data_IF_810965200845
#
_entry.id   IF_810965200845
#
_cell.length_a   1.000
_cell.length_b   1.000
_cell.length_c   1.000
_cell.angle_alpha   90.00
_cell.angle_beta   90.00
_cell.angle_gamma   90.00
#
_symmetry.space_group_name_H-M   'P 1'
#
loop_
_entity.id
_entity.type
_entity.pdbx_description
1 polymer ?
#
# COMPACT_ATOMS: atom_id res chain seq x y z
N UNK A 1 -20.86 13.74 -5.81
CA UNK A 1 -19.56 12.94 -4.42
C UNK A 1 -19.95 11.53 -4.38
N UNK A 2 -20.67 11.20 -6.26
CA UNK A 2 -21.21 10.06 -5.92
C UNK A 2 -19.95 9.01 -7.16
N UNK A 3 -20.22 8.00 -7.23
CA UNK A 3 -19.49 7.49 -8.84
C UNK A 3 -20.19 6.01 -8.73
N UNK A 4 -20.66 6.12 -9.74
CA UNK A 4 -21.13 4.24 -10.00
C UNK A 4 -20.21 4.10 -11.70
N UNK A 5 -19.64 2.66 -10.57
CA UNK A 5 -18.91 1.80 -11.65
C UNK A 5 -19.26 0.44 -11.88
N UNK A 6 -18.93 0.31 -13.28
CA UNK A 6 -19.65 -0.90 -13.27
C UNK A 6 -18.76 -2.15 -14.44
N UNK A 7 -19.03 -3.15 -14.62
CA UNK A 7 -18.06 -3.83 -15.39
C UNK A 7 -18.88 -5.38 -15.80
N UNK A 8 -18.80 -5.46 -16.78
CA UNK A 8 -19.67 -7.17 -16.61
C UNK A 8 -20.52 -6.95 -18.50
N UNK A 9 -21.46 -7.82 -18.50
CA UNK A 9 -21.89 -8.13 -19.54
C UNK A 9 -23.07 -7.59 -19.21
N UNK A 10 -23.72 -6.49 -20.01
CA UNK A 10 -24.15 -5.42 -19.96
C UNK A 10 -25.34 -4.68 -21.01
N UNK A 11 -26.42 -4.83 -21.38
CA UNK A 11 -27.19 -4.02 -22.36
C UNK A 11 -27.14 -2.53 -22.22
N UNK A 12 -27.90 -1.93 -23.00
CA UNK A 12 -28.63 -0.50 -22.83
C UNK A 12 -29.23 -0.49 -22.08
N UNK A 13 -30.60 -1.47 -21.56
CA UNK A 13 -31.64 -1.32 -20.53
C UNK A 13 -30.73 -0.75 -19.37
N UNK A 14 -29.53 -1.26 -18.93
CA UNK A 14 -28.89 -1.29 -18.06
C UNK A 14 -28.68 0.83 -17.76
N UNK A 15 -28.40 1.20 -19.01
CA UNK A 15 -28.62 2.73 -18.41
C UNK A 15 -29.82 3.43 -18.35
N UNK A 16 -31.05 2.43 -18.84
CA UNK A 16 -32.44 3.16 -18.36
C UNK A 16 -32.41 3.53 -16.90
N UNK A 17 -31.82 1.72 -16.48
CA UNK A 17 -32.30 1.82 -14.72
C UNK A 17 -31.08 2.74 -13.90
N UNK A 18 -30.28 2.98 -14.55
CA UNK A 18 -29.53 4.11 -13.58
C UNK A 18 -30.17 5.08 -14.10
N UNK A 19 -30.47 5.96 -15.56
CA UNK A 19 -31.34 7.28 -15.28
C UNK A 19 -32.33 6.93 -14.42
N UNK A 20 -33.39 6.11 -14.92
CA UNK A 20 -34.25 6.03 -13.40
C UNK A 20 -33.98 5.75 -11.84
N UNK A 21 -33.11 5.68 -11.41
CA UNK A 21 -32.87 5.37 -9.89
C UNK A 21 -32.07 6.80 -9.76
N UNK A 22 -30.92 7.24 -10.48
CA UNK A 22 -29.80 7.99 -10.04
C UNK A 22 -29.81 9.49 -10.78
N UNK A 23 -30.86 9.42 -11.88
CA UNK A 23 -30.78 10.80 -12.97
C UNK A 23 -31.66 11.58 -12.38
N UNK A 24 -32.03 11.35 -11.51
CA UNK A 24 -33.16 12.52 -10.78
C UNK A 24 -32.02 13.17 -9.80
N UNK A 25 -31.15 12.96 -9.49
CA UNK A 25 -30.02 13.27 -8.43
C UNK A 25 -28.99 14.72 -8.85
N UNK A 26 -29.57 15.83 -8.48
CA UNK A 26 -29.43 17.16 -9.07
C UNK A 26 -27.47 17.21 -8.32
N UNK A 27 -26.39 17.19 -9.38
CA UNK A 27 -25.14 17.57 -9.03
C UNK A 27 -25.08 18.78 -8.13
N UNK A 28 -24.81 18.43 -7.00
CA UNK A 28 -24.73 19.80 -6.02
C UNK A 28 -22.96 20.27 -6.34
N UNK A 29 -23.41 21.85 -6.63
CA UNK A 29 -21.96 22.42 -7.11
C UNK A 29 -21.24 22.49 -5.93
N UNK A 30 -20.64 22.05 -4.89
CA UNK A 30 -19.91 21.49 -3.51
C UNK A 30 -18.74 21.01 -3.98
N UNK A 31 -17.54 21.74 -3.67
CA UNK A 31 -16.29 21.59 -3.84
C UNK A 31 -16.57 20.10 -2.53
N UNK A 32 -15.47 19.19 -2.66
CA UNK A 32 -15.63 18.44 -1.25
C UNK A 32 -14.87 19.03 -0.44
N UNK A 33 -15.31 18.90 0.81
CA UNK A 33 -13.99 18.80 1.66
C UNK A 33 -12.91 18.29 1.85
N UNK A 34 -11.78 18.66 1.57
CA UNK A 34 -10.42 18.12 1.87
C UNK A 34 -9.78 18.64 3.14
N UNK A 35 -9.72 17.92 3.95
CA UNK A 35 -9.31 18.13 5.28
C UNK A 35 -7.72 18.14 5.34
N UNK A 36 -7.02 19.09 5.99
CA UNK A 36 -5.46 19.34 5.97
C UNK A 36 -4.91 17.80 6.59
N UNK A 37 -4.37 17.26 6.14
CA UNK A 37 -3.53 16.31 6.97
C UNK A 37 -3.18 16.26 8.13
N UNK A 38 -3.26 15.30 9.02
CA UNK A 38 -3.86 15.18 10.55
C UNK A 38 -1.78 15.62 10.82
N UNK A 39 -1.92 16.23 11.72
CA UNK A 39 -0.38 16.73 12.27
C UNK A 39 -0.38 15.39 13.18
N UNK A 40 0.81 14.68 12.99
CA UNK A 40 0.94 13.70 14.28
C UNK A 40 2.09 14.23 15.52
N UNK A 41 1.08 14.33 16.49
CA UNK A 41 2.43 14.41 17.62
C UNK A 41 2.97 13.63 18.33
N UNK A 42 3.97 13.48 18.55
CA UNK A 42 4.35 12.28 19.22
C UNK A 42 4.07 12.57 20.48
N UNK A 43 3.36 11.57 21.13
CA UNK A 43 3.20 11.45 22.37
C UNK A 43 2.73 9.64 22.87
N UNK A 44 3.60 9.70 23.78
CA UNK A 44 3.33 8.32 24.63
C UNK A 44 2.16 8.31 25.58
N UNK A 45 1.63 7.26 24.65
CA UNK A 45 0.31 7.02 25.61
C UNK A 45 0.55 4.91 25.68
N UNK A 46 0.21 4.57 26.90
CA UNK A 46 0.64 3.48 28.00
C UNK A 46 -0.97 3.08 27.88
N UNK A 47 -1.49 1.88 27.70
CA UNK A 47 -2.55 1.49 28.32
C UNK A 47 -2.23 -0.02 28.58
N UNK A 48 -2.57 -0.69 30.12
CA UNK A 48 -2.44 -2.10 30.47
C UNK A 48 -3.50 -2.49 29.97
N UNK A 49 -2.69 -4.14 29.23
CA UNK A 49 -4.16 -4.89 28.99
C UNK A 49 -3.22 -6.57 28.95
N UNK A 50 -4.23 -7.46 29.76
CA UNK A 50 -4.32 -8.64 29.65
C UNK A 50 -4.59 -9.74 28.34
N UNK A 51 -3.57 -9.39 27.48
CA UNK A 51 -3.42 -10.19 26.22
C UNK A 51 -2.42 -11.46 25.55
N UNK A 52 -2.98 -12.16 25.39
CA UNK A 52 -1.96 -13.48 24.64
C UNK A 52 -1.03 -13.15 23.49
N UNK A 53 -1.70 -12.06 22.98
CA UNK A 53 -1.00 -11.28 21.52
C UNK A 53 -0.52 -10.37 21.65
N UNK A 54 0.71 -9.37 21.06
CA UNK A 54 0.95 -8.66 20.75
C UNK A 54 0.83 -8.14 18.97
N UNK A 55 0.48 -7.25 18.42
CA UNK A 55 0.81 -6.69 17.60
C UNK A 55 0.80 -5.34 17.50
N UNK A 56 2.63 -5.79 16.84
CA UNK A 56 3.05 -4.13 16.71
C UNK A 56 3.49 -3.85 15.02
N UNK A 57 2.46 -2.56 15.48
CA UNK A 57 2.75 -1.87 14.00
C UNK A 57 3.55 -0.43 14.47
N UNK A 58 4.74 -0.82 13.06
CA UNK A 58 5.65 0.68 13.04
C UNK A 58 5.19 1.48 11.83
N UNK A 59 5.09 2.63 11.79
CA UNK A 59 3.95 3.28 10.83
C UNK A 59 5.56 4.29 10.49
N UNK A 60 5.15 4.83 9.16
CA UNK A 60 6.09 5.71 8.65
C UNK A 60 5.00 6.82 8.14
N UNK A 61 5.52 8.10 7.61
CA UNK A 61 4.62 9.10 6.49
C UNK A 61 5.29 8.21 4.71
N UNK A 62 3.94 7.68 4.51
CA UNK A 62 3.86 7.52 2.54
C UNK A 62 3.25 8.22 2.06
N UNK A 63 3.55 7.92 0.91
CA UNK A 63 2.77 9.08 -0.39
C UNK A 63 1.22 8.88 -0.78
N UNK A 64 1.06 10.52 -1.36
CA UNK A 64 -0.50 10.67 -1.41
C UNK A 64 -0.68 9.43 -2.73
N UNK A 65 -2.19 9.62 -2.86
CA UNK A 65 -3.06 9.07 -4.03
C UNK A 65 -2.00 9.26 -5.45
N UNK A 66 -1.65 10.58 -5.76
CA UNK A 66 -1.30 11.39 -6.69
C UNK A 66 0.14 11.35 -7.13
N UNK A 67 1.05 10.53 -6.22
CA UNK A 67 2.65 10.46 -6.29
C UNK A 67 2.76 9.81 -7.36
N UNK A 68 3.43 10.01 -8.19
CA UNK A 68 3.80 9.52 -9.53
C UNK A 68 4.90 8.36 -9.11
N UNK A 69 5.83 8.69 -7.73
CA UNK A 69 6.66 7.32 -7.57
C UNK A 69 5.80 5.68 -6.93
N UNK A 70 4.46 5.66 -6.92
CA UNK A 70 4.03 4.36 -6.42
C UNK A 70 4.47 3.38 -7.10
N UNK A 71 4.70 3.17 -8.47
CA UNK A 71 5.55 2.18 -8.83
C UNK A 71 6.25 1.62 -7.97
N UNK A 72 7.18 2.67 -7.92
CA UNK A 72 8.54 2.19 -7.45
C UNK A 72 8.42 1.66 -5.47
N UNK A 73 7.44 2.07 -4.96
CA UNK A 73 7.03 2.07 -3.88
C UNK A 73 6.54 0.92 -3.93
N UNK A 74 5.35 0.07 -5.01
CA UNK A 74 5.04 -1.25 -4.91
C UNK A 74 6.63 -2.52 -5.42
N UNK A 75 7.14 -2.10 -5.84
CA UNK A 75 8.72 -2.56 -6.41
C UNK A 75 9.15 -2.80 -5.04
N UNK A 76 9.43 -2.06 -4.36
CA UNK A 76 10.25 -1.85 -3.21
C UNK A 76 9.42 -2.49 -2.07
N UNK A 77 8.33 -2.78 -1.89
CA UNK A 77 7.07 -3.35 -0.96
C UNK A 77 7.24 -4.77 -0.95
N UNK A 78 6.83 -5.10 -2.58
CA UNK A 78 7.12 -6.71 -2.83
C UNK A 78 8.35 -7.33 -2.28
N UNK A 79 9.92 -6.39 -2.43
CA UNK A 79 10.61 -7.17 -1.87
C UNK A 79 10.56 -6.77 -0.27
N UNK A 80 10.25 -6.14 0.16
CA UNK A 80 10.33 -5.74 1.56
C UNK A 80 9.49 -6.44 2.55
N UNK A 81 8.16 -6.54 2.55
CA UNK A 81 7.36 -7.00 3.59
C UNK A 81 5.96 -7.47 2.64
N UNK A 82 6.09 -7.52 1.28
CA UNK A 82 4.99 -8.40 0.34
C UNK A 82 4.99 -9.58 0.04
N UNK A 83 4.38 -10.64 0.86
CA UNK A 83 4.25 -11.89 0.85
C UNK A 83 5.25 -12.39 1.29
N UNK A 84 5.17 -13.64 0.72
CA UNK A 84 6.15 -14.82 1.79
C UNK A 84 7.79 -14.91 0.99
N UNK A 85 7.85 -13.84 0.32
CA UNK A 85 9.36 -14.05 -0.28
C UNK A 85 9.91 -13.14 0.16
N UNK A 86 9.07 -11.70 0.54
CA UNK A 86 9.83 -10.72 0.93
C UNK A 86 10.58 -11.00 2.18
N UNK A 87 11.48 -10.13 2.51
CA UNK A 87 12.79 -10.05 3.07
C UNK A 87 12.59 -10.03 4.94
N UNK A 88 11.24 -9.39 4.99
CA UNK A 88 11.22 -9.67 6.29
C UNK A 88 10.49 -10.97 6.77
N UNK A 89 9.55 -11.43 5.84
CA UNK A 89 8.70 -12.75 6.07
C UNK A 89 9.94 -13.87 6.30
N UNK A 90 10.78 -13.79 5.18
CA UNK A 90 11.74 -14.72 5.68
C UNK A 90 13.24 -14.48 6.50
N UNK A 91 13.27 -13.44 6.73
CA UNK A 91 14.14 -13.51 7.95
C UNK A 91 13.52 -13.38 9.20
N UNK A 92 12.31 -13.10 9.74
CA UNK A 92 11.71 -13.33 11.12
C UNK A 92 10.60 -14.33 11.19
N UNK A 93 9.93 -14.29 10.02
CA UNK A 93 9.05 -15.79 10.41
C UNK A 93 9.57 -17.12 9.89
N UNK A 94 10.41 -17.17 8.68
CA UNK A 94 10.42 -18.19 8.01
C UNK A 94 11.56 -18.76 8.84
N UNK A 95 12.93 -18.16 8.77
CA UNK A 95 13.89 -18.33 9.37
C UNK A 95 14.00 -18.36 11.17
N UNK A 96 13.24 -18.07 11.18
CA UNK A 96 13.45 -17.78 13.16
C UNK A 96 11.86 -18.09 14.19
N UNK A 97 11.09 -18.51 13.00
CA UNK A 97 9.62 -18.31 13.76
C UNK A 97 8.90 -17.84 14.97
N UNK A 98 9.73 -16.24 14.69
CA UNK A 98 9.05 -15.02 16.02
C UNK A 98 8.09 -14.83 16.09
N UNK A 99 7.38 -14.77 14.62
CA UNK A 99 5.92 -13.82 14.36
C UNK A 99 5.13 -14.99 14.04
N UNK A 100 3.83 -14.58 14.15
CA UNK A 100 2.67 -15.80 13.63
C UNK A 100 2.17 -14.87 12.11
N UNK A 101 2.72 -13.38 11.83
CA UNK A 101 2.39 -12.90 10.79
C UNK A 101 3.32 -11.63 11.07
N UNK A 102 3.51 -11.06 9.41
CA UNK A 102 4.27 -10.60 9.58
C UNK A 102 4.45 -9.52 8.38
N UNK A 103 3.68 -8.77 8.01
CA UNK A 103 4.28 -7.84 6.82
C UNK A 103 4.45 -6.05 6.40
N UNK A 104 4.71 -5.75 5.93
CA UNK A 104 4.55 -4.25 4.93
C UNK A 104 3.50 -3.58 4.52
N UNK A 105 3.08 -2.91 4.56
CA UNK A 105 2.45 -2.38 3.19
C UNK A 105 1.98 -0.63 3.49
N UNK A 106 1.07 -0.25 2.22
CA UNK A 106 0.89 1.35 2.37
C UNK A 106 -0.74 1.59 2.07
N UNK A 107 -0.76 2.60 2.53
CA UNK A 107 -2.39 3.30 2.21
C UNK A 107 -2.08 4.86 1.78
N UNK A 108 -2.48 5.07 0.75
CA UNK A 108 -2.34 6.13 0.27
C UNK A 108 -4.02 7.07 -0.12
N UNK A 109 -3.99 8.02 0.67
CA UNK A 109 -5.10 9.06 0.42
C UNK A 109 -4.73 10.13 -0.21
N UNK A 110 -6.40 11.00 -0.70
CA UNK A 110 -5.77 12.44 -1.46
C UNK A 110 -4.95 13.39 -1.30
N UNK A 111 -4.34 13.71 0.01
CA UNK A 111 -3.49 14.54 0.65
C UNK A 111 -2.14 13.69 1.41
N UNK A 112 -2.41 12.83 1.72
CA UNK A 112 -1.67 12.01 2.63
C UNK A 112 -1.13 10.47 2.27
N UNK A 113 -0.50 9.74 3.03
CA UNK A 113 0.06 8.24 2.93
C UNK A 113 0.59 7.81 4.40
N UNK A 114 0.57 6.79 4.55
CA UNK A 114 1.49 5.71 5.59
C UNK A 114 1.71 4.85 4.56
N UNK A 115 3.05 4.65 5.34
CA UNK A 115 3.42 3.13 5.04
C UNK A 115 3.45 2.52 6.32
N UNK A 116 3.30 0.98 6.24
CA UNK A 116 3.34 0.21 7.99
C UNK A 116 4.27 -0.48 7.49
N UNK A 117 4.81 -1.47 8.67
CA UNK A 117 4.99 -2.82 9.26
C UNK A 117 4.35 -3.07 10.01
N UNK A 118 3.55 -4.24 10.18
CA UNK A 118 2.75 -4.79 11.04
C UNK A 118 3.06 -6.21 11.30
N UNK A 119 3.26 -6.89 12.58
CA UNK A 119 3.79 -8.44 13.21
C UNK A 119 2.77 -8.71 14.26
N UNK A 120 2.49 -9.78 14.44
CA UNK A 120 1.37 -10.24 15.14
C UNK A 120 2.44 -11.21 15.94
N UNK A 121 2.74 -11.69 17.33
CA UNK A 121 3.88 -12.33 18.01
C UNK A 121 3.56 -12.58 19.38
N UNK A 122 4.04 -13.61 20.30
CA UNK A 122 4.18 -13.57 21.61
C UNK A 122 4.53 -12.44 22.31
N UNK A 123 4.26 -12.29 23.41
CA UNK A 123 4.80 -10.70 24.17
C UNK A 123 6.40 -10.77 24.65
N UNK A 124 6.70 -12.26 24.95
CA UNK A 124 8.22 -12.41 24.91
C UNK A 124 9.15 -11.85 23.31
N UNK A 125 8.71 -12.26 22.33
CA UNK A 125 9.34 -12.18 21.37
C UNK A 125 9.06 -10.60 21.08
N UNK A 126 8.67 -9.75 21.32
CA UNK A 126 8.28 -8.76 20.95
C UNK A 126 9.86 -7.60 20.84
N UNK A 127 10.35 -7.61 21.77
CA UNK A 127 11.81 -6.77 21.87
C UNK A 127 12.83 -7.41 20.78
N UNK A 128 13.12 -8.62 20.06
CA UNK A 128 13.66 -9.52 19.75
C UNK A 128 13.27 -9.08 18.02
N UNK A 129 11.78 -8.90 17.81
CA UNK A 129 11.06 -8.89 16.88
C UNK A 129 11.52 -6.84 16.31
N UNK A 130 11.08 -6.39 17.24
CA UNK A 130 11.19 -4.77 17.13
C UNK A 130 12.94 -4.54 16.71
N UNK A 131 13.71 -5.51 17.34
CA UNK A 131 14.92 -5.18 16.82
C UNK A 131 15.65 -5.94 15.27
N UNK A 132 14.87 -6.59 14.88
CA UNK A 132 15.22 -7.57 13.62
C UNK A 132 14.43 -7.14 12.43
N UNK A 133 13.43 -6.31 13.19
CA UNK A 133 12.87 -5.15 11.99
C UNK A 133 13.67 -3.48 11.78
N UNK A 134 14.25 -2.97 13.32
CA UNK A 134 15.31 -1.97 13.03
C UNK A 134 16.30 -2.35 12.38
N UNK A 135 16.84 -3.41 12.19
CA UNK A 135 18.01 -3.91 11.59
C UNK A 135 17.27 -4.18 10.05
N UNK A 136 16.66 -4.58 9.31
CA UNK A 136 16.13 -4.88 8.22
C UNK A 136 15.50 -3.23 7.54
N UNK A 137 15.42 -2.63 8.30
CA UNK A 137 15.18 -0.80 7.79
C UNK A 137 16.43 -0.12 7.53
N UNK A 138 17.15 -0.56 8.52
CA UNK A 138 18.38 -0.35 8.22
C UNK A 138 19.29 -0.65 7.18
N UNK A 139 19.48 -2.03 6.94
CA UNK A 139 20.05 -2.81 5.81
C UNK A 139 19.86 -2.31 4.16
N UNK A 140 18.39 -1.97 4.41
CA UNK A 140 17.95 -1.83 3.40
C UNK A 140 18.20 -0.47 2.71
N UNK A 141 18.06 0.91 3.66
CA UNK A 141 18.09 2.17 3.42
C UNK A 141 19.87 1.92 2.97
N UNK A 142 21.12 1.22 3.72
CA UNK A 142 22.27 1.21 3.80
C UNK A 142 22.70 0.63 2.15
N UNK A 143 21.56 -0.33 1.71
CA UNK A 143 22.71 -1.61 0.63
C UNK A 143 21.68 -1.31 -0.18
N UNK A 144 20.27 -1.21 -0.16
CA UNK A 144 19.59 -0.59 -0.97
C UNK A 144 18.72 -2.08 -1.87
N UNK A 145 18.28 -2.45 -3.30
CA UNK A 145 17.49 -3.24 -3.65
C UNK A 145 18.51 -3.68 -4.80
N UNK A 146 18.95 -5.09 -4.93
CA UNK A 146 19.61 -5.39 -6.18
C UNK A 146 18.82 -5.05 -7.48
N UNK A 147 19.93 -5.43 -8.57
CA UNK A 147 18.99 -5.39 -9.68
C UNK A 147 18.26 -6.47 -10.08
N UNK A 148 18.63 -7.61 -9.23
CA UNK A 148 17.56 -9.27 -9.10
C UNK A 148 16.96 -9.00 -8.70
N UNK A 149 16.32 -8.56 -7.50
CA UNK A 149 15.49 -8.29 -6.66
C UNK A 149 14.52 -7.64 -7.12
N UNK A 150 14.91 -5.80 -7.81
CA UNK A 150 13.82 -5.32 -8.66
C UNK A 150 13.31 -5.90 -9.78
N UNK A 151 14.40 -6.85 -10.90
CA UNK A 151 13.63 -7.61 -12.13
C UNK A 151 12.57 -8.20 -10.95
N UNK A 152 13.07 -9.52 -10.73
CA UNK A 152 12.16 -10.22 -9.88
C UNK A 152 10.71 -9.78 -9.40
N UNK A 153 10.68 -8.76 -8.52
CA UNK A 153 9.57 -7.76 -8.08
C UNK A 153 9.08 -6.80 -9.18
N UNK A 154 9.40 -6.42 -10.35
CA UNK A 154 8.85 -6.27 -11.81
C UNK A 154 8.00 -6.93 -12.04
N UNK A 155 8.67 -8.59 -12.19
CA UNK A 155 8.02 -9.71 -13.12
C UNK A 155 6.60 -10.16 -11.98
N UNK A 156 6.75 -10.09 -11.04
CA UNK A 156 5.74 -10.13 -10.11
C UNK A 156 4.63 -9.45 -9.68
N UNK A 157 4.82 -8.20 -10.07
CA UNK A 157 3.61 -7.61 -9.74
C UNK A 157 2.96 -7.07 -11.31
N UNK A 158 4.06 -7.47 -12.45
CA UNK A 158 3.28 -7.72 -13.91
C UNK A 158 2.27 -9.05 -13.66
N UNK A 159 2.67 -10.40 -13.56
CA UNK A 159 2.29 -11.32 -13.47
C UNK A 159 0.86 -10.87 -12.78
N UNK A 160 0.95 -10.34 -11.33
CA UNK A 160 -0.49 -9.99 -10.61
C UNK A 160 -1.08 -9.17 -11.09
N UNK A 161 -0.84 -8.23 -11.36
CA UNK A 161 -1.61 -7.29 -12.45
C UNK A 161 -2.68 -7.77 -13.53
N UNK A 162 -1.85 -8.85 -14.53
CA UNK A 162 -2.38 -9.64 -15.31
C UNK A 162 -3.76 -10.26 -15.25
N UNK A 163 -2.87 -11.02 -13.66
CA UNK A 163 -4.40 -12.38 -13.52
C UNK A 163 -5.23 -11.31 -12.73
N UNK A 164 -5.35 -9.78 -11.90
CA UNK A 164 -6.51 -9.38 -11.39
C UNK A 164 -6.98 -8.71 -12.51
N UNK A 165 -6.39 -8.16 -13.29
CA UNK A 165 -7.51 -7.61 -14.97
C UNK A 165 -8.36 -8.53 -15.08
N UNK A 166 -8.42 -9.52 -15.42
CA UNK A 166 -9.32 -10.70 -15.84
C UNK A 166 -10.57 -10.89 -14.77
N UNK A 167 -10.54 -10.09 -13.73
CA UNK A 167 -11.83 -9.73 -12.76
C UNK A 167 -12.68 -9.16 -13.31
N UNK A 168 -13.63 -8.72 -13.60
CA UNK A 168 -14.36 -7.75 -13.63
C UNK A 168 -15.01 -7.20 -12.58
N UNK A 169 -14.81 -7.40 -11.02
CA UNK A 169 -14.97 -6.79 -9.86
C UNK A 169 -13.90 -5.98 -9.53
N UNK A 170 -12.18 -6.61 -10.11
CA UNK A 170 -11.18 -5.51 -10.04
C UNK A 170 -11.73 -4.25 -11.14
N UNK A 171 -12.06 -4.93 -12.28
CA UNK A 171 -11.97 -3.55 -13.38
C UNK A 171 -12.86 -2.84 -12.99
N UNK A 172 -14.18 -3.21 -12.41
CA UNK A 172 -14.94 -1.99 -11.21
C UNK A 172 -14.45 -1.33 -10.40
N UNK A 173 -13.85 -1.84 -9.86
CA UNK A 173 -13.60 -1.31 -8.53
C UNK A 173 -12.06 -0.13 -8.56
N UNK A 174 -11.59 -0.61 -9.96
CA UNK A 174 -10.25 0.23 -10.11
C UNK A 174 -10.78 1.47 -10.91
N UNK A 175 -11.95 1.47 -11.82
CA UNK A 175 -12.16 2.25 -12.63
C UNK A 175 -12.60 3.38 -11.52
N UNK A 176 -13.77 2.97 -10.86
CA UNK A 176 -14.21 3.82 -9.63
C UNK A 176 -13.39 4.62 -9.41
N UNK A 177 -12.71 3.57 -8.37
CA UNK A 177 -11.73 4.67 -7.68
C UNK A 177 -11.03 5.57 -8.16
N UNK A 178 -10.51 5.31 -9.35
CA UNK A 178 -9.55 6.30 -10.16
C UNK A 178 -10.43 7.44 -10.62
N UNK A 179 -11.81 7.24 -11.08
CA UNK A 179 -12.68 8.27 -10.79
C UNK A 179 -13.17 9.48 -9.92
N UNK A 180 -13.03 8.46 -8.87
CA UNK A 180 -13.19 9.53 -7.60
C UNK A 180 -12.02 9.87 -7.08
N UNK A 181 -10.65 9.49 -7.31
CA UNK A 181 -9.45 9.87 -6.99
C UNK A 181 -9.10 10.93 -7.72
N UNK A 182 -9.89 11.11 -9.20
CA UNK A 182 -9.41 12.26 -10.08
C UNK A 182 -8.42 11.86 -10.72
N UNK A 183 -8.06 10.63 -11.00
CA UNK A 183 -6.66 9.63 -11.31
C UNK A 183 -7.30 9.50 -12.98
N UNK A 184 -5.91 9.16 -13.85
CA UNK A 184 -6.52 8.54 -14.85
C UNK A 184 -6.55 6.81 -14.99
N UNK A 185 -7.32 6.49 -15.75
CA UNK A 185 -7.60 4.92 -16.19
C UNK A 185 -6.97 4.75 -16.87
N UNK A 186 -6.02 3.80 -16.11
CA UNK A 186 -4.60 3.07 -17.20
C UNK A 186 -5.29 2.09 -17.99
N UNK A 187 -4.91 1.66 -19.08
CA UNK A 187 -5.15 0.53 -19.83
C UNK A 187 -3.69 -0.22 -19.46
N UNK A 188 -4.03 -2.01 -19.81
CA UNK A 188 -3.19 -3.00 -19.23
C UNK A 188 -1.90 -2.58 -19.17
N UNK A 189 -1.27 -2.34 -20.88
CA UNK A 189 -0.59 -1.90 -21.25
C UNK A 189 0.64 -0.91 -21.14
N UNK A 190 -0.73 0.30 -20.51
CA UNK A 190 -0.05 1.91 -19.53
C UNK A 190 0.34 1.27 -18.65
N UNK A 191 -0.54 0.66 -17.52
CA UNK A 191 0.41 -0.04 -16.58
C UNK A 191 1.74 -0.75 -16.24
N UNK A 192 1.81 -2.28 -17.43
CA UNK A 192 2.90 -2.41 -17.25
C UNK A 192 3.88 -1.67 -17.42
N UNK A 193 3.69 -0.55 -18.60
CA UNK A 193 4.93 0.54 -19.03
C UNK A 193 5.75 1.22 -17.62
N UNK A 194 4.78 1.40 -17.09
CA UNK A 194 5.17 2.22 -15.58
C UNK A 194 5.85 1.24 -14.71
N UNK A 195 5.03 -0.15 -14.60
CA UNK A 195 5.96 -1.03 -14.14
C UNK A 195 7.71 -1.03 -14.48
N UNK A 196 7.55 -1.44 -15.87
CA UNK A 196 8.72 -1.64 -16.39
C UNK A 196 10.30 -0.25 -16.67
N UNK A 197 9.31 1.22 -16.76
CA UNK A 197 9.70 2.18 -16.21
C UNK A 197 10.47 2.12 -14.74
N UNK A 198 9.98 1.43 -13.48
CA UNK A 198 10.86 1.86 -12.63
C UNK A 198 11.99 1.30 -12.53
N UNK A 199 13.36 2.07 -12.36
CA UNK A 199 14.77 1.73 -11.84
C UNK A 199 15.40 1.26 -10.55
N UNK A 200 16.50 1.36 -10.39
CA UNK A 200 17.37 1.52 -8.90
C UNK A 200 17.01 2.57 -8.44
N UNK A 201 17.33 3.36 -9.52
CA UNK A 201 17.81 5.06 -8.61
C UNK A 201 15.99 5.81 -7.98
N UNK A 202 14.84 5.16 -8.83
CA UNK A 202 13.77 5.47 -8.21
C UNK A 202 13.44 4.42 -6.99
N UNK A 203 13.57 3.21 -6.69
CA UNK A 203 13.41 2.89 -6.02
C UNK A 203 14.01 2.82 -4.44
N UNK A 204 15.39 3.25 -4.86
CA UNK A 204 16.36 3.92 -3.62
C UNK A 204 15.91 4.94 -3.32
N UNK A 205 15.11 5.73 -3.86
CA UNK A 205 14.34 7.49 -3.47
C UNK A 205 13.03 7.00 -2.67
N UNK A 206 12.55 6.05 -2.98
CA UNK A 206 11.37 6.11 -2.21
C UNK A 206 11.49 5.42 -1.02
N UNK A 207 12.65 4.55 -0.93
CA UNK A 207 13.20 3.71 -0.13
C UNK A 207 13.68 4.74 0.91
N UNK A 208 14.46 5.95 0.90
CA UNK A 208 15.06 7.02 1.71
C UNK A 208 13.85 7.76 2.14
N UNK A 209 12.88 8.05 1.50
CA UNK A 209 10.97 8.95 1.27
C UNK A 209 10.37 7.97 2.64
N UNK A 210 10.00 6.88 2.59
CA UNK A 210 8.86 6.27 3.14
C UNK A 210 9.31 5.66 4.96
N UNK A 211 10.72 5.69 4.61
CA UNK A 211 11.49 4.75 5.78
C UNK A 211 12.28 6.07 6.02
N UNK A 212 11.70 7.38 6.62
CA UNK A 212 12.27 8.29 7.18
C UNK A 212 12.16 7.96 8.74
N UNK A 213 12.39 7.84 9.58
CA UNK A 213 12.62 7.42 10.82
C UNK A 213 12.82 8.53 12.19
N UNK A 214 12.35 9.86 11.68
CA UNK A 214 11.51 10.93 12.21
C UNK A 214 10.18 10.87 11.96
N UNK A 215 9.94 10.27 10.89
CA UNK A 215 8.10 10.45 11.34
C UNK A 215 7.67 9.10 11.40
N UNK A 216 8.49 8.37 12.03
CA UNK A 216 8.25 6.99 12.68
C UNK A 216 7.18 6.79 13.94
N UNK A 217 6.10 5.73 14.03
CA UNK A 217 5.22 6.02 15.03
C UNK A 217 5.74 4.24 15.43
N UNK A 218 5.09 3.86 16.57
CA UNK A 218 4.77 2.49 17.08
C UNK A 218 3.60 2.31 17.83
N UNK A 219 3.14 0.88 17.25
CA UNK A 219 2.22 0.94 18.79
C UNK A 219 2.35 -1.08 18.97
N UNK A 220 1.99 -1.31 20.19
CA UNK A 220 2.66 -2.35 20.73
C UNK A 220 1.75 -2.60 21.67
#
# INVERSE_FOLDING_TARGET
NTIISVSGNFDDTFFELLEKYFGTKKMLDTKPYLPDAPYISKNNIVKEKDIEQVQLVATFKGIDVMDESVYSLLVFNNVFGSGMSSRLFQNIREQRGLVYSISAGHSAYINTGVFDISAGMSPESLGEVAHLISKEINTIKRNKLTSAEITKAKEQLKGNYILSSESTGARMQGAGRSLLLNKPIYTQEEALKKIDAVNADSVAEIIDRVLDSSTMCISA
#
